data_IF_760039031541
#
_entry.id   IF_760039031541
#
_cell.length_a   1.000
_cell.length_b   1.000
_cell.length_c   1.000
_cell.angle_alpha   90.00
_cell.angle_beta   90.00
_cell.angle_gamma   90.00
#
_symmetry.space_group_name_H-M   'P 1'
#
loop_
_entity.id
_entity.type
_entity.pdbx_description
1 polymer ?
#
# COMPACT_ATOMS: atom_id res chain seq x y z
N UNK A 1 -13.20 42.61 -36.83
CA UNK A 1 -13.25 41.40 -36.53
C UNK A 1 -14.70 40.68 -35.90
N UNK A 2 -15.02 39.58 -36.85
CA UNK A 2 -16.19 38.90 -36.24
C UNK A 2 -15.69 37.20 -36.39
N UNK A 3 -16.42 36.50 -35.03
CA UNK A 3 -16.15 35.54 -35.07
C UNK A 3 -16.47 34.62 -35.72
N UNK A 4 -15.59 33.35 -35.93
CA UNK A 4 -16.08 32.41 -36.97
C UNK A 4 -16.67 31.70 -36.71
N UNK A 5 -18.06 31.06 -37.11
CA UNK A 5 -19.06 29.76 -36.95
C UNK A 5 -18.57 28.36 -36.57
N UNK A 6 -19.17 27.94 -35.91
CA UNK A 6 -19.14 26.90 -35.96
C UNK A 6 -19.47 25.43 -36.74
N UNK A 7 -18.89 24.64 -37.14
CA UNK A 7 -18.83 23.49 -37.87
C UNK A 7 -20.68 23.29 -38.29
N UNK A 8 -20.93 22.73 -39.17
CA UNK A 8 -22.41 22.39 -39.10
C UNK A 8 -22.50 20.42 -39.18
N UNK A 9 -23.68 20.26 -38.30
CA UNK A 9 -23.34 18.63 -38.27
C UNK A 9 -23.60 18.31 -39.72
N UNK A 10 -22.97 16.83 -40.09
CA UNK A 10 -23.48 16.44 -41.25
C UNK A 10 -24.55 15.10 -40.80
N UNK A 11 -25.84 15.44 -40.91
CA UNK A 11 -26.66 14.40 -41.25
C UNK A 11 -26.50 13.75 -42.44
N UNK A 12 -25.76 12.51 -42.71
CA UNK A 12 -26.41 11.85 -43.23
C UNK A 12 -25.37 10.12 -42.87
N UNK A 13 -26.34 9.34 -42.40
CA UNK A 13 -26.15 7.92 -42.61
C UNK A 13 -27.28 7.30 -42.94
N UNK A 14 -27.96 6.15 -43.54
CA UNK A 14 -29.34 5.67 -43.90
C UNK A 14 -29.66 4.58 -42.53
N UNK A 15 -30.80 4.36 -42.32
CA UNK A 15 -30.93 3.74 -40.63
C UNK A 15 -31.05 2.23 -41.17
N UNK A 16 -30.28 1.33 -40.48
CA UNK A 16 -30.77 -0.27 -40.45
C UNK A 16 -31.94 -0.53 -40.21
N UNK A 17 -32.86 -0.76 -40.84
CA UNK A 17 -34.06 -1.49 -39.88
C UNK A 17 -33.47 -2.74 -39.56
N UNK A 18 -34.44 -3.28 -38.44
CA UNK A 18 -33.63 -4.22 -37.93
C UNK A 18 -33.45 -4.13 -36.21
N UNK A 19 -34.46 -4.06 -35.38
CA UNK A 19 -33.98 -3.91 -33.83
C UNK A 19 -33.31 -5.13 -33.40
N UNK A 20 -32.11 -4.95 -32.78
CA UNK A 20 -31.59 -6.06 -32.21
C UNK A 20 -31.09 -5.14 -31.30
N UNK A 21 -31.60 -4.35 -29.89
CA UNK A 21 -31.15 -3.89 -28.92
C UNK A 21 -29.53 -4.69 -28.45
N UNK A 22 -28.56 -4.28 -28.77
CA UNK A 22 -26.95 -4.84 -28.51
C UNK A 22 -27.30 -4.06 -26.87
N UNK A 23 -27.53 -4.89 -25.62
CA UNK A 23 -27.41 -4.83 -24.47
C UNK A 23 -25.71 -5.09 -24.16
N UNK A 24 -24.44 -3.74 -24.72
CA UNK A 24 -23.74 -3.63 -23.85
C UNK A 24 -23.29 -4.61 -22.38
N UNK A 25 -24.14 -5.89 -22.60
CA UNK A 25 -23.58 -6.55 -20.65
C UNK A 25 -22.17 -6.84 -20.65
N UNK A 26 -21.62 -5.77 -20.03
CA UNK A 26 -19.87 -5.52 -19.62
C UNK A 26 -20.22 -6.16 -18.54
N UNK A 27 -20.25 -7.80 -18.13
CA UNK A 27 -20.46 -8.84 -17.64
C UNK A 27 -19.40 -8.96 -16.55
N UNK A 28 -18.73 -8.04 -15.72
CA UNK A 28 -18.19 -8.29 -14.56
C UNK A 28 -19.10 -8.89 -13.32
N UNK A 29 -18.85 -10.11 -13.23
CA UNK A 29 -19.66 -11.29 -12.14
C UNK A 29 -18.92 -10.15 -10.44
N UNK A 30 -20.02 -9.89 -9.71
CA UNK A 30 -19.69 -9.49 -8.67
C UNK A 30 -18.44 -10.13 -8.08
N UNK A 31 -17.31 -9.34 -7.47
CA UNK A 31 -16.40 -9.43 -6.99
C UNK A 31 -16.66 -10.59 -5.77
N UNK A 32 -15.49 -11.83 -5.99
CA UNK A 32 -16.34 -13.18 -4.98
C UNK A 32 -16.18 -12.50 -3.56
N UNK A 33 -17.00 -12.09 -2.30
CA UNK A 33 -17.15 -11.37 -1.46
C UNK A 33 -16.25 -12.48 -0.28
N UNK A 34 -15.31 -11.65 0.28
CA UNK A 34 -14.34 -12.55 1.65
C UNK A 34 -15.36 -12.20 2.69
N UNK A 35 -15.12 -13.64 3.65
CA UNK A 35 -15.86 -14.03 4.68
C UNK A 35 -15.18 -12.76 5.99
N UNK A 36 -13.93 -12.75 5.73
CA UNK A 36 -13.67 -11.98 6.50
C UNK A 36 -12.12 -11.03 5.74
N UNK A 37 -11.33 -10.76 7.24
CA UNK A 37 -9.98 -10.01 6.88
C UNK A 37 -8.60 -11.26 7.79
N UNK A 38 -7.45 -11.66 7.15
CA UNK A 38 -6.71 -11.99 8.36
C UNK A 38 -6.23 -11.19 9.08
N UNK A 39 -5.58 -11.50 10.34
CA UNK A 39 -5.27 -10.54 11.32
C UNK A 39 -3.57 -10.06 10.82
N UNK A 40 -3.23 -8.43 10.79
CA UNK A 40 -1.99 -7.94 10.25
C UNK A 40 -1.12 -8.47 10.74
N UNK A 41 -0.90 -8.92 11.62
CA UNK A 41 0.24 -9.60 12.61
C UNK A 41 0.71 -10.59 11.51
N UNK A 42 0.12 -12.11 11.05
CA UNK A 42 0.08 -12.66 9.90
C UNK A 42 0.59 -12.40 8.78
N UNK A 43 0.27 -11.24 8.30
CA UNK A 43 0.69 -10.76 6.83
C UNK A 43 2.33 -10.11 7.08
N UNK A 44 2.34 -9.37 8.38
CA UNK A 44 3.62 -8.51 9.09
C UNK A 44 4.75 -9.73 9.00
N UNK A 45 4.69 -11.12 9.41
CA UNK A 45 5.17 -12.20 9.48
C UNK A 45 5.48 -12.38 7.63
N UNK A 46 4.50 -12.72 7.15
CA UNK A 46 4.84 -12.97 5.76
C UNK A 46 6.20 -11.52 4.77
N UNK A 47 5.64 -10.86 4.99
CA UNK A 47 6.99 -9.80 5.03
C UNK A 47 8.13 -9.64 5.13
N UNK A 48 8.44 -9.80 6.47
CA UNK A 48 9.43 -10.52 7.23
C UNK A 48 10.45 -11.45 6.96
N UNK A 49 9.41 -12.18 6.74
CA UNK A 49 9.76 -13.75 5.85
C UNK A 49 10.61 -13.58 4.49
N UNK A 50 9.27 -12.70 3.86
CA UNK A 50 10.04 -12.40 2.05
C UNK A 50 11.37 -11.20 1.97
N UNK A 51 11.22 -10.43 3.40
CA UNK A 51 12.74 -9.31 3.00
C UNK A 51 13.98 -10.08 3.36
N UNK A 52 13.79 -11.55 3.93
CA UNK A 52 15.09 -12.01 4.48
C UNK A 52 15.45 -12.75 3.32
N UNK A 53 14.50 -13.87 2.89
CA UNK A 53 14.61 -14.48 1.80
C UNK A 53 15.26 -13.82 0.58
N UNK A 54 16.78 -14.38 0.00
CA UNK A 54 16.97 -13.76 -0.97
C UNK A 54 17.19 -14.53 -2.42
N UNK A 55 16.71 -15.59 -2.25
CA UNK A 55 16.43 -16.49 -3.47
C UNK A 55 15.01 -16.52 -4.35
N UNK A 56 14.64 -15.83 -5.22
CA UNK A 56 13.37 -15.81 -5.59
C UNK A 56 11.79 -16.71 -6.02
N UNK A 57 12.56 -17.62 -6.28
CA UNK A 57 11.96 -19.12 -6.45
C UNK A 57 11.41 -19.35 -5.24
N UNK A 58 12.38 -19.31 -4.04
CA UNK A 58 11.82 -19.85 -2.83
C UNK A 58 10.30 -18.46 -1.71
N UNK A 59 10.99 -17.46 -2.40
CA UNK A 59 9.59 -16.30 -2.13
C UNK A 59 8.73 -16.64 -2.74
N UNK A 60 8.40 -17.15 -3.95
CA UNK A 60 7.38 -17.31 -5.03
C UNK A 60 6.78 -19.12 -4.20
N UNK A 61 7.31 -19.77 -4.03
CA UNK A 61 7.18 -20.81 -2.80
C UNK A 61 6.18 -20.27 -1.77
N UNK A 62 7.04 -19.32 -1.39
CA UNK A 62 6.29 -19.14 0.38
C UNK A 62 4.33 -18.16 0.01
N UNK A 63 4.90 -17.35 -1.27
CA UNK A 63 3.61 -16.40 -1.77
C UNK A 63 2.59 -17.50 -1.86
N UNK A 64 3.13 -18.34 -2.94
CA UNK A 64 1.78 -19.48 -3.11
C UNK A 64 0.91 -20.26 -2.05
N UNK A 65 1.55 -20.59 -1.49
CA UNK A 65 1.89 -21.45 0.11
C UNK A 65 0.41 -20.45 0.74
N UNK A 66 1.24 -19.35 0.71
CA UNK A 66 -0.10 -18.28 1.75
C UNK A 66 -1.45 -17.94 1.08
N UNK A 67 -1.04 -17.78 -0.40
CA UNK A 67 -2.14 -17.72 -0.81
C UNK A 67 -3.32 -18.96 -1.04
N UNK A 68 -2.53 -19.91 -1.39
CA UNK A 68 -3.83 -21.32 -1.26
C UNK A 68 -4.27 -21.13 -0.13
N UNK A 69 -3.61 -20.71 1.02
CA UNK A 69 -4.21 -20.67 2.87
C UNK A 69 -5.19 -19.87 2.76
N UNK A 70 -4.95 -18.87 2.08
CA UNK A 70 -5.81 -17.55 2.17
C UNK A 70 -7.50 -18.10 1.75
N UNK A 71 -7.32 -18.46 0.57
CA UNK A 71 -7.98 -18.87 -0.62
C UNK A 71 -8.99 -19.73 -0.10
N UNK A 72 -8.77 -20.96 1.05
CA UNK A 72 -8.87 -21.78 2.02
C UNK A 72 -10.13 -21.16 2.96
N UNK A 73 -9.40 -20.36 4.00
CA UNK A 73 -9.64 -19.71 4.68
C UNK A 73 -10.43 -18.30 5.34
N UNK A 74 -10.13 -17.57 3.82
CA UNK A 74 -11.04 -16.47 3.99
C UNK A 74 -11.57 -15.89 2.93
N UNK A 75 -11.73 -16.67 1.78
CA UNK A 75 -11.79 -16.60 0.14
C UNK A 75 -10.80 -15.83 -1.07
N UNK A 76 -11.81 -15.99 -2.25
CA UNK A 76 -11.10 -15.65 -3.24
C UNK A 76 -11.07 -14.78 -3.65
N UNK A 77 -11.31 -13.64 -2.59
CA UNK A 77 -10.74 -12.15 -3.04
C UNK A 77 -9.69 -11.57 -2.43
N UNK A 78 -8.70 -11.56 -3.16
CA UNK A 78 -6.92 -11.20 -3.01
C UNK A 78 -6.72 -10.06 -3.00
N UNK A 79 -7.54 -8.75 -3.31
CA UNK A 79 -7.85 -7.55 -3.82
C UNK A 79 -7.15 -6.91 -1.90
N UNK A 80 -7.75 -7.14 -1.18
CA UNK A 80 -7.30 -6.46 0.54
C UNK A 80 -5.92 -6.68 0.56
N UNK A 81 -5.45 -7.92 0.06
CA UNK A 81 -3.87 -8.47 0.14
C UNK A 81 -2.64 -7.98 -0.65
N UNK A 82 -3.35 -8.02 -1.58
CA UNK A 82 -2.12 -7.55 -3.19
C UNK A 82 -2.31 -5.80 -3.02
N UNK A 83 -2.92 -4.94 -2.67
CA UNK A 83 -2.48 -3.77 -2.29
C UNK A 83 -1.48 -3.67 -1.34
N UNK A 84 -1.93 -4.31 -0.35
CA UNK A 84 -0.34 -4.06 0.45
C UNK A 84 0.98 -4.61 0.22
N UNK A 85 0.89 -6.05 -0.67
CA UNK A 85 1.98 -6.05 -1.02
C UNK A 85 2.76 -5.56 -2.04
N UNK A 86 1.72 -5.16 -3.02
CA UNK A 86 2.07 -4.13 -4.33
C UNK A 86 1.41 -2.45 -4.04
N UNK A 87 2.08 -1.59 -3.06
CA UNK A 87 1.66 -0.39 -2.72
C UNK A 87 1.74 0.73 -4.02
N UNK A 88 2.46 0.30 -5.02
CA UNK A 88 2.60 1.52 -6.27
C UNK A 88 1.96 0.80 -7.11
N UNK A 89 0.84 -0.16 -7.35
CA UNK A 89 -0.55 -0.52 -8.14
C UNK A 89 -1.73 0.05 -7.27
N UNK A 90 -1.71 0.57 -6.57
CA UNK A 90 -2.80 0.67 -5.53
C UNK A 90 -2.98 2.21 -6.14
N UNK A 91 -4.25 2.23 -7.09
CA UNK A 91 -4.79 3.07 -7.56
C UNK A 91 -5.84 3.97 -6.78
N UNK A 92 -6.86 3.52 -6.08
CA UNK A 92 -8.22 3.67 -5.22
C UNK A 92 -7.78 4.86 -4.35
N UNK A 93 -6.67 4.69 -3.30
CA UNK A 93 -6.41 5.21 -2.72
C UNK A 93 -5.22 6.67 -2.90
N UNK A 94 -5.86 7.90 -3.10
CA UNK A 94 -5.62 9.05 -3.24
C UNK A 94 -3.81 9.38 -2.19
N UNK A 95 -3.18 9.62 -2.77
CA UNK A 95 -1.68 10.04 -1.85
C UNK A 95 -1.53 10.60 -0.44
N UNK A 96 -1.15 9.82 0.32
CA UNK A 96 -1.53 9.89 2.15
C UNK A 96 -1.11 11.30 2.51
N UNK A 97 -0.10 11.72 1.73
CA UNK A 97 0.57 13.36 1.72
C UNK A 97 1.95 13.12 3.30
N UNK A 98 1.77 11.97 3.39
CA UNK A 98 2.69 11.59 4.83
C UNK A 98 4.08 11.81 4.84
N UNK A 99 4.94 12.96 5.27
CA UNK A 99 6.19 12.93 5.58
C UNK A 99 6.75 12.30 6.66
N UNK A 100 7.94 11.76 6.59
CA UNK A 100 8.82 11.10 7.61
C UNK A 100 8.89 11.72 8.40
N UNK A 101 9.01 13.59 8.51
CA UNK A 101 8.88 14.73 9.42
C UNK A 101 7.63 14.45 10.10
N UNK A 102 6.57 14.39 9.54
CA UNK A 102 5.78 14.53 10.17
C UNK A 102 4.82 13.25 11.44
N UNK A 103 5.28 12.25 10.83
CA UNK A 103 5.47 10.77 11.22
C UNK A 103 6.26 10.94 12.26
N UNK A 104 7.52 11.67 12.73
CA UNK A 104 8.67 11.19 13.69
C UNK A 104 7.96 12.62 14.82
N UNK A 105 7.18 13.41 14.63
CA UNK A 105 6.54 14.10 15.23
C UNK A 105 5.54 13.90 16.11
N UNK A 106 4.35 12.84 15.07
CA UNK A 106 3.81 11.83 16.02
C UNK A 106 3.85 10.93 16.86
N UNK A 107 5.17 10.41 16.76
CA UNK A 107 5.61 9.66 17.42
C UNK A 107 6.09 9.96 18.87
N UNK A 108 6.81 10.87 19.09
CA UNK A 108 7.45 12.02 20.14
C UNK A 108 5.95 12.24 20.42
N UNK A 109 5.01 12.45 19.89
CA UNK A 109 4.02 13.58 21.17
C UNK A 109 3.29 11.95 21.69
N UNK A 110 3.01 11.03 20.95
CA UNK A 110 2.65 9.76 21.75
C UNK A 110 3.25 8.87 22.68
N UNK A 111 4.61 8.65 22.46
CA UNK A 111 5.49 8.44 23.47
C UNK A 111 6.12 9.81 23.86
N UNK A 112 6.01 10.02 25.09
CA UNK A 112 6.24 10.97 25.53
C UNK A 112 7.65 11.67 25.38
N UNK A 113 8.67 11.39 24.78
CA UNK A 113 9.93 12.05 24.32
C UNK A 113 10.44 13.18 24.37
N UNK A 114 11.25 13.91 25.17
CA UNK A 114 11.45 15.16 24.83
C UNK A 114 12.42 16.03 23.68
N UNK A 115 11.76 16.86 23.31
CA UNK A 115 11.99 17.38 21.62
C UNK A 115 13.29 17.33 22.01
N UNK A 116 14.19 17.33 22.82
CA UNK A 116 15.68 17.66 22.85
C UNK A 116 16.46 16.13 23.19
N UNK A 117 15.59 15.26 22.92
CA UNK A 117 15.60 13.79 23.47
C UNK A 117 17.02 13.34 21.97
N UNK A 118 18.06 12.46 21.83
CA UNK A 118 19.04 12.02 21.23
C UNK A 118 17.97 11.17 20.16
N UNK A 119 17.42 10.50 20.73
CA UNK A 119 15.85 9.54 19.78
C UNK A 119 15.29 10.26 18.95
N UNK A 120 14.78 11.61 19.65
CA UNK A 120 13.72 12.63 18.71
C UNK A 120 14.60 13.28 17.92
N UNK A 121 16.13 13.56 18.54
CA UNK A 121 16.76 13.94 16.67
C UNK A 121 17.30 13.23 16.22
N UNK A 122 17.25 12.03 16.20
CA UNK A 122 17.36 10.71 15.73
C UNK A 122 16.18 10.94 14.57
N UNK A 123 14.54 10.02 15.09
CA UNK A 123 13.63 10.14 14.21
C UNK A 123 13.49 11.65 13.70
N UNK A 124 13.43 12.87 14.23
CA UNK A 124 13.44 13.85 13.10
C UNK A 124 14.54 13.89 12.11
N UNK A 125 15.97 14.18 12.51
CA UNK A 125 16.73 13.83 11.31
C UNK A 125 17.48 12.67 10.83
N UNK A 126 16.68 11.23 10.46
CA UNK A 126 16.63 10.19 10.12
C UNK A 126 17.86 9.84 8.90
N UNK A 127 18.18 11.01 7.95
CA UNK A 127 18.63 11.11 7.15
C UNK A 127 20.41 11.36 7.49
N UNK A 128 20.21 11.89 8.47
CA UNK A 128 21.55 12.75 8.91
C UNK A 128 22.25 11.65 10.22
N UNK A 129 23.03 11.36 9.65
CA UNK A 129 24.14 10.16 11.27
C UNK A 129 24.42 11.28 11.81
N UNK A 130 23.95 10.99 13.07
CA UNK A 130 23.80 11.73 14.60
C UNK A 130 24.89 10.90 15.51
N UNK A 131 26.43 11.51 15.38
CA UNK A 131 27.28 11.01 15.96
C UNK A 131 27.57 8.90 15.77
N UNK A 132 27.98 8.65 16.41
CA UNK A 132 28.72 6.59 15.65
C UNK A 132 27.21 5.96 15.47
N UNK A 133 26.21 6.71 15.34
CA UNK A 133 25.01 5.62 14.72
C UNK A 133 25.29 5.42 13.50
N UNK A 134 24.57 4.43 12.87
CA UNK A 134 24.04 3.76 11.57
C UNK A 134 23.25 4.84 10.99
N UNK A 135 23.49 5.10 9.36
CA UNK A 135 22.91 6.01 8.06
C UNK A 135 21.74 4.95 8.52
N UNK A 136 20.54 5.43 8.74
CA UNK A 136 19.01 4.73 7.86
C UNK A 136 19.39 4.98 6.68
N UNK A 137 18.74 3.41 5.71
CA UNK A 137 18.43 3.87 3.96
C UNK A 137 17.20 3.86 4.37
N UNK A 138 16.59 3.61 4.75
CA UNK A 138 14.97 4.31 5.11
C UNK A 138 14.52 4.70 6.51
N UNK A 139 13.32 5.30 6.48
CA UNK A 139 12.79 6.12 8.15
C UNK A 139 12.14 4.14 8.31
N UNK A 140 11.29 3.35 8.09
CA UNK A 140 10.92 2.14 8.74
C UNK A 140 12.19 1.55 9.46
N UNK A 141 13.42 1.68 9.33
CA UNK A 141 14.59 0.88 9.81
C UNK A 141 14.93 1.65 11.13
N UNK A 142 15.19 2.83 11.08
CA UNK A 142 15.43 4.21 12.20
C UNK A 142 14.10 4.25 13.62
N UNK A 143 12.73 3.82 12.54
CA UNK A 143 11.48 3.51 13.43
C UNK A 143 11.83 2.38 14.23
N UNK A 144 12.31 1.40 13.69
CA UNK A 144 11.47 0.09 14.34
C UNK A 144 12.76 -0.25 15.11
N UNK A 145 14.08 0.27 15.10
CA UNK A 145 15.56 -0.05 15.99
C UNK A 145 14.92 0.84 17.82
N UNK A 146 14.22 2.10 16.94
CA UNK A 146 13.88 2.73 17.91
C UNK A 146 12.69 2.24 19.07
N UNK A 147 11.90 1.50 18.94
CA UNK A 147 10.46 0.88 19.40
C UNK A 147 11.24 -0.60 19.92
N UNK A 148 12.24 -0.95 19.23
CA UNK A 148 12.58 -2.35 19.80
C UNK A 148 13.59 -2.07 20.97
N UNK A 149 14.44 -1.12 21.30
CA UNK A 149 14.94 -0.51 21.99
C UNK A 149 13.81 -0.12 22.98
N UNK A 150 12.81 0.56 22.77
CA UNK A 150 11.77 1.01 23.98
C UNK A 150 11.10 -0.29 24.36
N UNK A 151 10.37 -1.63 23.75
CA UNK A 151 10.13 -2.65 24.17
C UNK A 151 11.16 -3.17 24.92
N UNK A 152 12.30 -3.80 24.74
CA UNK A 152 13.24 -4.21 25.47
C UNK A 152 13.89 -3.50 26.86
N UNK A 153 13.69 -2.40 27.00
CA UNK A 153 13.84 -1.28 28.09
C UNK A 153 12.32 -1.41 29.13
N UNK A 154 11.09 -1.64 28.39
CA UNK A 154 10.25 -2.17 28.95
C UNK A 154 9.47 -3.14 29.91
N UNK A 155 10.42 -4.57 29.65
CA UNK A 155 10.34 -5.60 30.01
C UNK A 155 11.94 -5.94 31.66
#
# INVERSE_FOLDING_TARGET
MQPTPAPSLRTDSPPPSGTMQAEENTGYSAPPQNRGSAPFSVLTGLFERLSTERKPERRRRMLSVWFNRWREEVGYDLYPVLRLILPQKDRERAVYGLKEKNIAKIYIKLIPLGMRDPDSLRLLNWKKPVGTNVCYSCYSLALGDYLSLQTASSR
#
